data_IF_152019350757
#
_entry.id   IF_152019350757
#
_cell.length_a   1.000
_cell.length_b   1.000
_cell.length_c   1.000
_cell.angle_alpha   90.00
_cell.angle_beta   90.00
_cell.angle_gamma   90.00
#
_symmetry.space_group_name_H-M   'P 1'
#
loop_
_entity.id
_entity.type
_entity.pdbx_description
1 polymer ?
#
# COMPACT_ATOMS: atom_id res chain seq x y z
N UNK A 1 -15.68 -29.38 -10.10
CA UNK A 1 -14.14 -29.49 -10.97
C UNK A 1 -13.01 -28.30 -9.65
N UNK A 2 -12.88 -29.15 -8.84
CA UNK A 2 -11.99 -28.75 -7.75
C UNK A 2 -10.49 -27.92 -7.90
N UNK A 3 -10.68 -26.66 -8.27
CA UNK A 3 -9.46 -26.04 -8.42
C UNK A 3 -9.89 -24.36 -7.22
N UNK A 4 -9.09 -24.54 -6.54
CA UNK A 4 -9.05 -23.48 -4.99
C UNK A 4 -9.30 -22.24 -6.08
N UNK A 5 -9.83 -21.66 -5.41
CA UNK A 5 -10.70 -19.95 -6.16
C UNK A 5 -9.95 -18.93 -6.02
N UNK A 6 -9.53 -18.41 -7.17
CA UNK A 6 -8.66 -17.52 -7.36
C UNK A 6 -9.27 -16.15 -6.35
N UNK A 7 -8.28 -15.57 -6.12
CA UNK A 7 -8.60 -14.79 -4.79
C UNK A 7 -8.64 -13.70 -5.65
N UNK A 8 -9.45 -12.31 -5.50
CA UNK A 8 -9.73 -11.05 -6.39
C UNK A 8 -9.57 -9.98 -5.24
N UNK A 9 -9.03 -8.54 -5.23
CA UNK A 9 -9.38 -7.63 -4.56
C UNK A 9 -10.60 -7.49 -4.53
N UNK A 10 -11.77 -7.67 -3.17
CA UNK A 10 -13.17 -7.05 -3.36
C UNK A 10 -12.73 -5.41 -3.28
N UNK A 11 -13.20 -4.87 -4.24
CA UNK A 11 -13.45 -3.50 -4.37
C UNK A 11 -13.93 -2.51 -3.56
N UNK A 12 -15.18 -2.58 -3.83
CA UNK A 12 -15.57 -2.50 -2.64
C UNK A 12 -15.27 -2.11 -1.36
N UNK A 13 -14.76 -3.64 -0.79
CA UNK A 13 -14.10 -3.35 0.85
C UNK A 13 -12.87 -2.50 0.57
N UNK A 14 -12.16 -2.36 -0.53
CA UNK A 14 -10.50 -1.63 -0.54
C UNK A 14 -11.36 -0.16 -0.10
N UNK A 15 -12.40 -0.02 -1.25
CA UNK A 15 -12.94 1.47 -1.44
C UNK A 15 -13.41 1.76 -0.01
N UNK A 16 -14.19 1.29 0.80
CA UNK A 16 -14.91 1.47 1.87
C UNK A 16 -13.86 1.68 3.08
N UNK A 17 -12.86 0.47 2.88
CA UNK A 17 -11.61 1.04 3.75
C UNK A 17 -10.89 2.51 3.66
N UNK A 18 -10.29 2.31 2.79
CA UNK A 18 -9.98 3.99 2.36
C UNK A 18 -10.62 5.07 2.72
N UNK A 19 -12.14 4.84 2.47
CA UNK A 19 -13.58 6.22 2.61
C UNK A 19 -13.32 6.07 4.33
N UNK A 20 -13.13 5.06 5.10
CA UNK A 20 -13.72 5.10 6.70
C UNK A 20 -12.00 5.41 7.16
N UNK A 21 -11.16 5.06 6.62
CA UNK A 21 -9.82 5.81 7.16
C UNK A 21 -9.85 7.16 7.91
N UNK A 22 -11.02 7.84 6.93
CA UNK A 22 -10.88 9.41 7.07
C UNK A 22 -10.07 10.06 5.71
N UNK A 23 -8.91 11.69 6.22
CA UNK A 23 -8.55 12.60 5.01
C UNK A 23 -7.19 11.70 5.16
N UNK A 24 -6.82 10.76 3.84
CA UNK A 24 -5.87 10.58 3.41
C UNK A 24 -4.23 11.72 2.89
N UNK A 25 -3.82 11.97 3.79
CA UNK A 25 -2.76 13.26 2.95
C UNK A 25 -2.45 12.61 2.11
N UNK A 26 -1.50 11.45 1.31
CA UNK A 26 -0.81 11.05 0.40
C UNK A 26 -0.37 9.39 0.90
N UNK A 27 -0.67 8.72 -0.31
CA UNK A 27 -0.09 6.94 -0.75
C UNK A 27 0.79 6.79 -1.09
N UNK A 28 1.75 5.86 -0.51
CA UNK A 28 2.72 5.23 -1.54
C UNK A 28 2.35 3.74 -1.78
N UNK A 29 3.02 3.47 -3.08
CA UNK A 29 2.56 2.61 -3.76
C UNK A 29 3.88 1.41 -4.24
N UNK A 30 4.09 0.22 -4.23
CA UNK A 30 5.37 0.02 -4.88
C UNK A 30 5.33 -0.37 -6.22
N UNK A 31 6.23 0.32 -6.81
CA UNK A 31 6.45 0.39 -7.88
C UNK A 31 6.75 -1.02 -8.72
N UNK A 32 5.71 -1.66 -9.51
CA UNK A 32 5.61 -3.21 -9.68
C UNK A 32 5.28 -3.19 -10.94
N UNK A 33 5.79 -4.02 -11.71
CA UNK A 33 5.83 -4.03 -12.92
C UNK A 33 5.65 -5.90 -14.15
N UNK A 34 5.40 -6.14 -15.15
CA UNK A 34 6.03 -7.02 -15.64
C UNK A 34 7.27 -7.86 -15.80
N UNK A 35 7.64 -9.19 -15.80
CA UNK A 35 8.78 -9.47 -16.35
C UNK A 35 8.91 -10.61 -16.95
N UNK A 36 9.79 -10.67 -18.08
CA UNK A 36 9.91 -11.79 -19.09
C UNK A 36 9.36 -12.97 -18.35
N UNK A 37 9.02 -14.06 -18.67
CA UNK A 37 8.94 -15.43 -18.07
C UNK A 37 7.92 -15.56 -17.33
N UNK A 38 6.98 -14.57 -17.32
CA UNK A 38 5.80 -14.57 -15.90
C UNK A 38 4.72 -15.19 -16.73
N UNK A 39 3.67 -15.89 -15.96
CA UNK A 39 2.35 -16.20 -16.98
C UNK A 39 1.48 -15.44 -17.56
N UNK A 40 0.91 -15.21 -18.40
CA UNK A 40 0.15 -14.14 -18.64
C UNK A 40 -1.23 -13.74 -18.15
N UNK A 41 -1.90 -14.82 -17.58
CA UNK A 41 -3.26 -14.98 -16.88
C UNK A 41 -2.68 -14.57 -15.42
N UNK A 42 -1.59 -15.01 -14.52
CA UNK A 42 -0.97 -14.66 -13.54
C UNK A 42 -0.54 -12.64 -13.56
N UNK A 43 -0.17 -12.05 -14.78
CA UNK A 43 0.29 -11.04 -14.95
C UNK A 43 -1.32 -10.40 -15.10
N UNK A 44 -1.56 -10.59 -15.87
CA UNK A 44 -3.61 -9.84 -16.06
C UNK A 44 -4.43 -9.59 -14.90
N UNK A 45 -4.19 -10.47 -13.81
CA UNK A 45 -4.90 -10.71 -12.71
C UNK A 45 -4.64 -9.46 -11.64
N UNK A 46 -2.70 -9.85 -11.81
CA UNK A 46 -1.67 -8.92 -11.06
C UNK A 46 -2.09 -7.45 -11.89
N UNK A 47 -1.91 -7.07 -12.27
CA UNK A 47 -2.59 -5.81 -13.63
C UNK A 47 -3.68 -5.14 -13.16
N UNK A 48 -4.88 -6.24 -12.97
CA UNK A 48 -6.15 -5.82 -11.96
C UNK A 48 -6.23 -5.13 -10.95
N UNK A 49 -5.17 -5.94 -10.11
CA UNK A 49 -5.01 -5.90 -8.74
C UNK A 49 -4.61 -4.27 -8.18
N UNK A 50 -3.07 -4.20 -9.06
CA UNK A 50 -2.98 -2.87 -9.30
C UNK A 50 -3.99 -1.33 -9.86
N UNK A 51 -4.48 -1.70 -10.84
CA UNK A 51 -5.35 -1.03 -10.81
C UNK A 51 -6.48 -1.01 -10.52
N UNK A 52 -6.84 -1.82 -9.63
CA UNK A 52 -7.94 -1.74 -8.32
C UNK A 52 -7.49 -0.70 -7.53
N UNK A 53 -6.07 -0.62 -7.06
CA UNK A 53 -5.59 0.30 -6.12
C UNK A 53 -5.51 1.39 -6.44
N UNK A 54 -4.89 1.74 -7.67
CA UNK A 54 -4.84 3.21 -8.44
C UNK A 54 -6.51 3.54 -8.15
N UNK A 55 -7.53 2.69 -8.85
CA UNK A 55 -8.85 3.03 -9.37
C UNK A 55 -9.02 4.04 -8.00
N UNK A 56 -8.91 3.21 -6.81
CA UNK A 56 -9.79 3.48 -5.55
C UNK A 56 -9.31 5.01 -4.75
N UNK A 57 -7.49 5.04 -5.22
CA UNK A 57 -6.68 6.00 -5.00
C UNK A 57 -7.08 6.76 -5.61
N UNK A 58 -6.67 7.02 -6.65
CA UNK A 58 -7.36 8.37 -7.66
C UNK A 58 -8.83 8.61 -7.47
N UNK A 59 -10.14 7.74 -7.55
CA UNK A 59 -11.44 8.48 -7.13
C UNK A 59 -11.34 9.01 -5.31
N UNK A 60 -10.46 8.80 -4.79
CA UNK A 60 -10.54 9.46 -3.02
C UNK A 60 -9.91 10.84 -3.59
N UNK A 61 -8.95 11.22 -4.59
CA UNK A 61 -8.70 12.30 -4.83
C UNK A 61 -7.21 12.07 -3.94
N UNK A 62 -6.16 11.11 -3.69
CA UNK A 62 -5.00 11.08 -2.82
C UNK A 62 -4.17 10.95 -3.61
N UNK A 63 -3.28 11.65 -3.34
CA UNK A 63 -2.38 12.18 -3.91
C UNK A 63 -1.15 10.50 -3.76
N UNK A 64 -0.62 10.66 -4.73
CA UNK A 64 0.00 9.00 -5.40
C UNK A 64 1.22 9.05 -5.33
N UNK A 65 2.15 8.67 -4.76
CA UNK A 65 3.56 8.18 -5.15
C UNK A 65 4.38 6.61 -5.29
N UNK A 66 4.69 6.33 -6.53
CA UNK A 66 5.21 5.23 -6.94
C UNK A 66 6.80 4.51 -6.19
N UNK A 67 7.00 3.77 -5.53
CA UNK A 67 8.35 3.65 -4.86
C UNK A 67 8.76 1.94 -5.37
N UNK A 68 10.25 2.38 -5.67
CA UNK A 68 10.54 1.28 -6.10
C UNK A 68 10.81 0.13 -4.65
N UNK A 69 11.05 -1.03 -4.98
CA UNK A 69 11.11 -2.65 -4.03
C UNK A 69 12.51 -2.00 -3.37
N UNK A 70 13.52 -1.83 -4.25
CA UNK A 70 14.81 -1.83 -3.85
C UNK A 70 15.29 -0.85 -3.24
N UNK A 71 14.18 0.65 -3.60
CA UNK A 71 14.41 1.88 -2.80
C UNK A 71 13.82 2.05 -1.35
N UNK A 72 12.99 1.18 -1.12
CA UNK A 72 12.14 1.31 0.25
C UNK A 72 13.35 0.46 1.04
N UNK A 73 13.39 -0.55 0.40
CA UNK A 73 14.06 -1.89 1.30
C UNK A 73 15.83 -1.04 1.86
N UNK A 74 16.12 -0.63 0.79
CA UNK A 74 17.70 0.18 1.29
C UNK A 74 17.65 0.78 2.08
N UNK A 75 16.28 2.28 1.52
CA UNK A 75 16.62 3.25 2.48
C UNK A 75 15.78 2.91 4.22
N UNK A 76 15.60 1.85 4.15
CA UNK A 76 15.12 1.57 5.70
C UNK A 76 15.79 0.59 6.48
N UNK A 77 16.80 -0.37 5.67
CA UNK A 77 17.82 -1.18 5.99
C UNK A 77 16.93 -2.71 5.92
N UNK A 78 16.23 -2.57 5.05
CA UNK A 78 15.78 -4.36 5.07
C UNK A 78 16.31 -5.36 4.44
N UNK A 79 16.77 -6.30 5.33
CA UNK A 79 17.34 -7.09 5.26
C UNK A 79 17.15 -8.84 4.12
N UNK A 80 17.92 -9.18 3.29
CA UNK A 80 17.16 -9.63 2.31
C UNK A 80 16.59 -11.60 3.28
N UNK A 81 15.84 -12.04 3.14
CA UNK A 81 15.08 -13.42 2.65
C UNK A 81 14.10 -12.54 3.30
N UNK A 82 13.47 -14.49 3.79
CA UNK A 82 11.86 -14.56 4.26
C UNK A 82 11.25 -13.95 4.81
N UNK A 83 11.98 -13.15 6.27
CA UNK A 83 11.60 -12.35 6.99
C UNK A 83 11.63 -11.21 7.54
N UNK A 84 12.56 -10.63 6.55
CA UNK A 84 13.30 -9.40 6.66
C UNK A 84 12.12 -8.24 6.84
N UNK A 85 11.40 -8.37 6.26
CA UNK A 85 10.22 -6.89 6.25
C UNK A 85 9.58 -7.09 7.43
N UNK A 86 9.20 -8.55 7.86
CA UNK A 86 8.54 -8.27 9.25
C UNK A 86 9.74 -7.75 10.51
N UNK A 87 10.53 -8.52 10.55
CA UNK A 87 11.65 -8.13 11.50
C UNK A 87 11.88 -7.21 11.29
N UNK A 88 12.14 -5.97 10.15
CA UNK A 88 12.41 -4.64 10.06
C UNK A 88 11.25 -3.98 10.92
N UNK A 89 10.37 -4.50 10.10
CA UNK A 89 8.81 -3.57 10.33
C UNK A 89 8.91 -3.25 12.15
N UNK A 90 8.91 -4.86 12.46
CA UNK A 90 8.82 -4.99 14.38
C UNK A 90 9.81 -4.06 14.84
N UNK A 91 11.32 -3.95 14.40
CA UNK A 91 12.26 -2.98 14.91
C UNK A 91 11.68 -1.19 14.77
N UNK A 92 11.51 -1.21 13.68
CA UNK A 92 11.26 0.24 13.53
C UNK A 92 9.10 0.64 14.56
N UNK A 93 8.61 0.01 14.26
CA UNK A 93 7.33 -0.37 14.88
C UNK A 93 7.11 -0.63 15.71
N UNK A 94 7.74 -0.74 17.28
CA UNK A 94 7.57 -1.86 17.53
C UNK A 94 5.96 -2.12 18.26
N UNK A 95 4.96 -1.13 18.71
CA UNK A 95 4.11 -0.69 19.33
C UNK A 95 3.06 -1.65 18.28
N UNK A 96 3.60 -1.70 17.06
CA UNK A 96 2.60 -2.85 16.47
C UNK A 96 2.80 -3.93 15.79
N UNK A 97 4.00 -4.37 16.35
CA UNK A 97 4.56 -5.75 15.76
C UNK A 97 3.65 -6.97 16.37
N UNK A 98 2.49 -6.97 16.84
CA UNK A 98 1.58 -7.59 16.82
C UNK A 98 0.33 -7.70 15.88
N UNK A 99 0.75 -7.02 14.82
CA UNK A 99 -0.12 -6.85 13.72
C UNK A 99 0.76 -8.25 12.44
N UNK A 100 2.05 -8.49 12.36
CA UNK A 100 2.62 -9.13 10.95
C UNK A 100 3.19 -10.25 12.17
N UNK A 101 2.43 -11.05 12.86
CA UNK A 101 3.13 -12.07 14.00
C UNK A 101 2.88 -13.57 13.17
N UNK A 102 2.34 -13.55 11.75
CA UNK A 102 2.93 -14.98 10.95
C UNK A 102 3.26 -14.64 9.79
N UNK A 103 3.63 -15.76 9.29
CA UNK A 103 5.00 -15.87 8.28
C UNK A 103 3.93 -15.07 6.95
N UNK A 104 2.66 -15.68 7.12
CA UNK A 104 1.59 -15.03 6.16
C UNK A 104 1.04 -12.84 6.05
N UNK A 105 1.65 -12.60 7.16
CA UNK A 105 1.57 -11.67 7.44
C UNK A 105 2.54 -10.29 6.61
N UNK A 106 3.22 -11.31 6.09
CA UNK A 106 4.17 -9.90 5.83
C UNK A 106 4.09 -8.85 4.27
N UNK A 107 3.16 -9.50 3.65
CA UNK A 107 2.61 -7.89 3.37
C UNK A 107 1.88 -6.86 3.93
N UNK A 108 1.45 -7.39 4.90
CA UNK A 108 1.40 -6.04 6.11
C UNK A 108 2.04 -5.50 6.87
N UNK A 109 3.59 -6.46 6.59
CA UNK A 109 4.28 -5.71 7.26
C UNK A 109 5.20 -4.79 5.99
N UNK A 110 5.39 -4.98 4.79
CA UNK A 110 5.42 -4.36 3.58
C UNK A 110 5.08 -3.29 3.13
N UNK A 111 3.43 -3.34 3.41
CA UNK A 111 2.40 -2.01 3.23
C UNK A 111 3.46 -0.91 4.34
N UNK A 112 3.41 -1.49 5.45
CA UNK A 112 3.68 -0.74 6.70
C UNK A 112 5.21 -0.10 6.34
N UNK A 113 5.98 -0.90 5.96
CA UNK A 113 7.50 -0.07 5.92
C UNK A 113 7.25 1.10 4.23
N UNK A 114 6.63 0.50 3.70
CA UNK A 114 6.50 1.65 2.21
C UNK A 114 5.93 2.50 2.78
N UNK A 115 4.91 2.69 3.37
CA UNK A 115 4.10 3.85 4.47
C UNK A 115 5.00 4.64 5.18
N UNK A 116 5.75 4.10 6.36
CA UNK A 116 7.07 4.84 6.91
C UNK A 116 8.32 5.10 5.75
N UNK A 117 8.47 4.62 4.84
CA UNK A 117 9.34 5.39 3.95
C UNK A 117 9.13 6.21 3.44
N UNK A 118 7.77 6.50 3.02
CA UNK A 118 7.26 7.96 2.43
C UNK A 118 7.14 8.83 2.91
N UNK A 119 6.76 8.46 4.57
CA UNK A 119 6.03 9.24 5.29
C UNK A 119 8.19 10.30 5.83
N UNK A 120 9.23 9.57 5.85
CA UNK A 120 10.26 9.75 5.97
C UNK A 120 10.76 10.72 5.12
N UNK A 121 10.01 10.41 3.89
CA UNK A 121 10.58 11.03 2.55
C UNK A 121 9.79 12.60 2.38
N UNK A 122 8.31 12.46 2.86
CA UNK A 122 7.69 13.60 2.87
C UNK A 122 8.66 14.58 3.82
N UNK A 123 8.75 14.08 4.91
CA UNK A 123 9.19 15.22 6.39
C UNK A 123 10.95 15.74 5.68
N UNK A 124 11.49 14.66 5.25
CA UNK A 124 13.09 15.51 4.17
C UNK A 124 12.96 16.33 3.36
N UNK A 125 11.47 16.26 2.66
CA UNK A 125 11.42 16.92 1.51
C UNK A 125 10.71 18.32 1.33
N UNK A 126 10.20 19.03 2.32
CA UNK A 126 9.17 20.10 2.47
C UNK A 126 8.66 20.78 3.07
N UNK A 127 9.23 21.76 3.96
CA UNK A 127 8.37 22.53 4.59
C UNK A 127 6.99 23.48 3.99
N UNK A 128 6.23 22.36 3.44
CA UNK A 128 4.47 22.66 2.93
C UNK A 128 3.74 22.10 4.03
N UNK A 129 3.03 23.42 4.52
CA UNK A 129 1.72 23.24 5.17
C UNK A 129 0.58 22.16 4.22
N UNK A 130 0.36 21.20 4.80
CA UNK A 130 -0.61 20.55 4.45
C UNK A 130 -1.82 21.32 4.62
N UNK A 131 -2.64 22.08 3.40
CA UNK A 131 -3.87 22.54 3.81
C UNK A 131 -4.60 21.56 4.09
N UNK A 132 -5.92 21.57 5.09
CA UNK A 132 -6.32 20.50 5.26
C UNK A 132 -7.47 20.26 4.06
N UNK A 133 -7.96 19.11 3.96
CA UNK A 133 -8.84 18.35 2.98
C UNK A 133 -9.89 18.54 3.56
N UNK A 134 -10.60 19.59 3.07
CA UNK A 134 -12.18 19.92 4.21
C UNK A 134 -12.92 18.63 4.01
N UNK A 135 -14.15 18.99 4.88
CA UNK A 135 -14.97 17.82 4.66
C UNK A 135 -15.66 17.31 3.81
N UNK A 136 -16.11 16.01 3.23
CA UNK A 136 -16.65 15.95 1.73
C UNK A 136 -18.38 16.91 2.72
N UNK A 137 -18.70 17.49 2.10
CA UNK A 137 -20.28 17.64 2.18
C UNK A 137 -20.96 16.73 0.88
N UNK A 138 -21.42 15.65 1.66
CA UNK A 138 -22.28 15.17 1.55
C UNK A 138 -23.92 15.83 1.07
N UNK A 139 -24.18 16.16 -0.60
CA UNK A 139 -25.15 16.84 -1.13
C UNK A 139 -26.29 15.96 -0.86
N UNK A 140 -26.69 16.39 -0.06
CA UNK A 140 -28.59 15.80 0.00
C UNK A 140 -29.05 16.39 -1.53
N UNK A 141 -28.67 15.39 -2.59
CA UNK A 141 -29.84 15.77 -3.76
C UNK A 141 -31.27 15.68 -2.74
N UNK A 142 -32.14 16.63 -3.08
CA UNK A 142 -33.41 16.59 -3.24
C UNK A 142 -33.67 16.79 -5.00
#
# INVERSE_FOLDING_TARGET
RGGKAKREIDRYELARLVDAHGPVAHAFVEQVGAMPGQGVTSMFQFGRSLGIVEGVLSAGFIPTDYVAPRKWRSGLGVRAGKDGSRARASALMPGHAGLWTRVKDDGRAEAALIALYGQRHLATGFGVTVAPVGPRKHGERQ
#
